data_IF_787819309544
#
_entry.id   IF_787819309544
#
_cell.length_a   1.000
_cell.length_b   1.000
_cell.length_c   1.000
_cell.angle_alpha   90.00
_cell.angle_beta   90.00
_cell.angle_gamma   90.00
#
_symmetry.space_group_name_H-M   'P 1'
#
loop_
_entity.id
_entity.type
_entity.pdbx_description
1 polymer ?
#
# COMPACT_ATOMS: atom_id res chain seq x y z
N UNK A 1 -19.21 0.76 34.20
CA UNK A 1 -17.45 0.69 33.95
C UNK A 1 -17.40 -0.80 33.74
N UNK A 2 -17.38 -1.52 33.21
CA UNK A 2 -17.75 -2.88 32.84
C UNK A 2 -16.29 -3.76 32.29
N UNK A 3 -15.03 -3.60 33.84
CA UNK A 3 -14.25 -4.48 33.44
C UNK A 3 -13.98 -5.97 33.62
N UNK A 4 -14.10 -6.40 32.18
CA UNK A 4 -13.52 -7.95 32.29
C UNK A 4 -11.94 -7.78 32.44
N UNK A 5 -11.37 -9.56 34.21
CA UNK A 5 -10.41 -8.97 34.83
C UNK A 5 -9.04 -8.88 33.82
N UNK A 6 -8.36 -8.41 34.06
CA UNK A 6 -7.15 -8.09 32.62
C UNK A 6 -7.55 -7.76 31.51
N UNK A 7 -8.33 -6.82 30.96
CA UNK A 7 -8.65 -6.76 29.78
C UNK A 7 -8.63 -5.11 29.61
N UNK A 8 -8.23 -4.38 28.30
CA UNK A 8 -8.26 -3.16 28.22
C UNK A 8 -9.70 -2.40 27.98
N UNK A 9 -9.81 -1.62 29.01
CA UNK A 9 -10.81 -0.64 28.66
C UNK A 9 -11.81 -0.45 27.76
N UNK A 10 -12.71 -1.04 27.53
CA UNK A 10 -14.25 -1.19 26.75
C UNK A 10 -14.71 0.23 27.10
N UNK A 11 -14.79 1.11 25.88
CA UNK A 11 -15.82 2.27 25.71
C UNK A 11 -17.61 1.70 25.87
N UNK A 12 -18.36 1.57 26.05
CA UNK A 12 -19.60 1.39 25.18
C UNK A 12 -20.12 2.96 24.90
N UNK A 13 -20.05 2.41 23.20
CA UNK A 13 -20.74 3.88 22.51
C UNK A 13 -22.36 2.71 22.63
N UNK A 14 -23.26 3.89 22.29
CA UNK A 14 -24.45 3.30 21.82
C UNK A 14 -24.50 2.83 20.04
N UNK A 15 -24.62 1.52 19.47
CA UNK A 15 -24.92 1.12 18.68
C UNK A 15 -25.23 1.55 17.25
N UNK A 16 -26.27 2.27 18.11
CA UNK A 16 -26.60 3.39 16.37
C UNK A 16 -25.88 4.54 16.27
N UNK A 17 -24.98 4.93 17.18
CA UNK A 17 -24.44 5.97 16.78
C UNK A 17 -23.32 5.64 16.39
N UNK A 18 -22.56 4.34 16.61
CA UNK A 18 -21.42 3.87 15.89
C UNK A 18 -21.81 4.00 14.64
N UNK A 19 -23.00 2.75 13.89
CA UNK A 19 -23.36 3.38 12.73
C UNK A 19 -23.15 4.51 12.16
N UNK A 20 -23.83 5.44 12.58
CA UNK A 20 -24.26 6.36 12.30
C UNK A 20 -23.07 7.42 11.59
N UNK A 21 -21.76 7.12 12.52
CA UNK A 21 -20.33 7.68 12.56
C UNK A 21 -19.86 6.96 11.54
N UNK A 22 -19.87 5.83 11.19
CA UNK A 22 -19.45 4.67 10.14
C UNK A 22 -20.17 4.83 8.94
N UNK A 23 -21.25 5.35 8.77
CA UNK A 23 -22.10 5.85 7.63
C UNK A 23 -21.28 7.19 6.88
N UNK A 24 -21.66 8.01 7.80
CA UNK A 24 -20.69 9.30 7.51
C UNK A 24 -19.67 9.57 7.15
N UNK A 25 -18.60 8.61 7.37
CA UNK A 25 -17.38 8.35 6.97
C UNK A 25 -17.39 7.69 5.62
N UNK A 26 -18.20 6.47 5.40
CA UNK A 26 -18.33 6.27 3.98
C UNK A 26 -18.83 7.58 3.03
N UNK A 27 -19.35 7.88 3.18
CA UNK A 27 -20.37 9.33 2.85
C UNK A 27 -19.06 10.24 2.84
N UNK A 28 -18.37 10.28 3.18
CA UNK A 28 -17.08 11.08 3.10
C UNK A 28 -15.87 10.67 2.02
N UNK A 29 -15.88 9.53 2.38
CA UNK A 29 -14.87 8.71 1.57
C UNK A 29 -15.33 8.40 0.01
N UNK A 30 -16.40 8.27 0.19
CA UNK A 30 -17.29 8.51 -1.47
C UNK A 30 -16.64 9.70 -2.02
N UNK A 31 -17.34 10.84 -1.41
CA UNK A 31 -17.01 12.50 -2.34
C UNK A 31 -15.30 12.75 -2.68
N UNK A 32 -14.53 11.52 -2.05
CA UNK A 32 -12.94 12.52 -1.33
C UNK A 32 -12.56 11.58 -2.49
N UNK A 33 -13.12 9.74 -2.67
CA UNK A 33 -12.57 9.30 -4.12
C UNK A 33 -13.50 9.60 -5.02
N UNK A 34 -14.26 10.68 -5.49
CA UNK A 34 -14.78 11.05 -6.41
C UNK A 34 -14.06 12.61 -6.70
N UNK A 35 -13.27 13.40 -5.76
CA UNK A 35 -12.58 14.44 -5.86
C UNK A 35 -11.06 14.27 -6.25
N UNK A 36 -10.54 12.93 -6.42
CA UNK A 36 -9.36 12.84 -7.00
C UNK A 36 -9.51 12.34 -8.82
N UNK A 37 -9.10 13.26 -9.58
CA UNK A 37 -9.25 13.36 -10.92
C UNK A 37 -7.40 13.49 -11.46
N UNK A 38 -7.56 13.31 -12.59
CA UNK A 38 -6.04 13.31 -13.05
C UNK A 38 -4.85 14.51 -12.60
N UNK A 39 -5.80 15.49 -13.02
CA UNK A 39 -4.70 16.58 -12.56
C UNK A 39 -4.47 16.82 -11.28
N UNK A 40 -5.07 16.44 -10.19
CA UNK A 40 -4.53 16.25 -8.87
C UNK A 40 -3.63 14.99 -9.00
N UNK A 41 -3.85 13.99 -9.50
CA UNK A 41 -2.48 13.18 -9.34
C UNK A 41 -0.88 13.36 -10.13
N UNK A 42 -1.18 14.28 -11.03
CA UNK A 42 -0.21 14.79 -11.59
C UNK A 42 0.72 15.76 -10.39
N UNK A 43 -0.37 16.65 -9.76
CA UNK A 43 0.70 17.74 -8.61
C UNK A 43 0.83 16.80 -7.07
N UNK A 44 0.20 15.45 -7.00
CA UNK A 44 0.96 14.36 -5.83
C UNK A 44 2.05 13.94 -6.37
N UNK A 45 2.14 13.75 -7.62
CA UNK A 45 3.67 12.75 -8.37
C UNK A 45 4.84 13.89 -8.05
N UNK A 46 4.50 15.32 -8.55
CA UNK A 46 5.34 16.80 -7.97
C UNK A 46 5.84 16.40 -6.87
N UNK A 47 4.71 16.22 -5.91
CA UNK A 47 5.28 16.55 -4.49
C UNK A 47 5.52 15.46 -4.00
N UNK A 48 5.19 14.40 -4.24
CA UNK A 48 5.29 12.96 -3.38
C UNK A 48 6.38 12.86 -2.65
N UNK A 49 7.73 13.48 -2.94
CA UNK A 49 9.18 13.69 -2.19
C UNK A 49 9.20 14.21 -1.24
N UNK A 50 8.06 14.91 -0.94
CA UNK A 50 8.05 15.76 0.27
C UNK A 50 7.47 15.25 1.84
N UNK A 51 6.22 14.35 1.35
CA UNK A 51 5.69 13.40 1.67
C UNK A 51 6.60 11.99 2.38
N UNK A 52 6.76 11.52 1.34
CA UNK A 52 7.93 10.62 0.90
C UNK A 52 9.59 10.32 0.22
N UNK A 53 10.22 10.80 1.29
CA UNK A 53 11.50 11.25 0.78
C UNK A 53 12.24 10.32 -0.36
N UNK A 54 11.73 8.69 0.29
CA UNK A 54 12.68 7.36 -0.37
C UNK A 54 11.83 7.46 -1.49
N UNK A 55 10.63 7.99 -2.39
CA UNK A 55 10.09 7.87 -3.25
C UNK A 55 10.91 8.57 -4.31
N UNK A 56 12.22 9.26 -4.07
CA UNK A 56 13.42 9.98 -4.93
C UNK A 56 14.03 8.55 -5.72
N UNK A 57 14.24 7.77 -4.94
CA UNK A 57 14.47 6.57 -5.16
C UNK A 57 13.80 5.87 -6.33
N UNK A 58 12.83 5.83 -6.54
CA UNK A 58 12.30 5.32 -8.12
C UNK A 58 12.73 5.98 -9.37
N UNK A 59 12.45 5.21 -10.29
CA UNK A 59 12.72 6.26 -11.79
C UNK A 59 11.31 6.84 -12.14
N UNK A 60 11.59 8.31 -12.50
CA UNK A 60 10.83 8.92 -12.79
C UNK A 60 9.70 8.35 -13.76
N UNK A 61 9.94 7.43 -14.59
CA UNK A 61 9.00 6.87 -15.00
C UNK A 61 7.66 6.17 -14.25
N UNK A 62 8.55 5.26 -13.21
CA UNK A 62 7.81 4.50 -12.67
C UNK A 62 6.62 5.45 -11.71
N UNK A 63 7.37 6.35 -10.99
CA UNK A 63 6.46 7.08 -10.30
C UNK A 63 5.08 7.19 -10.29
N UNK A 64 4.80 7.53 -11.35
CA UNK A 64 2.61 7.22 -12.01
C UNK A 64 2.38 6.10 -11.24
N UNK A 65 3.03 5.31 -11.63
CA UNK A 65 2.43 3.74 -11.49
C UNK A 65 2.44 3.77 -9.68
N UNK A 66 3.33 3.92 -9.05
CA UNK A 66 2.88 4.14 -7.54
C UNK A 66 1.83 4.99 -7.13
N UNK A 67 1.53 6.68 -7.70
CA UNK A 67 0.71 7.30 -7.33
C UNK A 67 -0.99 6.18 -7.73
N UNK A 68 -1.01 6.07 -8.91
CA UNK A 68 -2.38 5.49 -9.56
C UNK A 68 -2.78 4.34 -8.49
N UNK A 69 -1.83 3.36 -8.09
CA UNK A 69 -1.84 2.07 -7.16
C UNK A 69 -2.21 2.70 -6.00
N UNK A 70 -1.32 3.41 -5.07
CA UNK A 70 -1.65 3.93 -3.98
C UNK A 70 -3.11 4.41 -3.75
N UNK A 71 -3.08 5.58 -4.33
CA UNK A 71 -4.62 6.12 -4.80
C UNK A 71 -5.83 5.14 -5.10
N UNK A 72 -5.72 4.13 -5.63
CA UNK A 72 -6.35 3.06 -6.31
C UNK A 72 -7.16 2.26 -4.87
N UNK A 73 -5.88 1.61 -4.10
CA UNK A 73 -6.10 1.51 -2.86
C UNK A 73 -6.66 2.03 -1.86
N UNK A 74 -5.91 3.42 -1.62
CA UNK A 74 -6.58 4.39 -0.52
C UNK A 74 -8.45 4.20 -0.63
N UNK A 75 -8.59 4.77 -2.07
CA UNK A 75 -9.90 4.34 -2.20
C UNK A 75 -10.70 3.22 -1.99
N UNK A 76 -10.46 2.06 -2.16
CA UNK A 76 -11.16 0.94 -1.94
C UNK A 76 -11.20 0.84 -0.45
N UNK A 77 -9.98 1.06 0.18
CA UNK A 77 -10.10 1.31 2.17
C UNK A 77 -10.80 1.74 2.60
N UNK A 78 -10.92 3.31 2.07
CA UNK A 78 -11.66 4.17 2.64
C UNK A 78 -13.15 3.75 2.45
N UNK A 79 -13.61 2.94 1.27
CA UNK A 79 -15.11 2.66 0.69
C UNK A 79 -15.59 1.13 2.07
N UNK A 80 -14.19 0.74 2.60
CA UNK A 80 -14.61 -0.49 3.33
C UNK A 80 -14.50 0.10 4.97
N UNK A 81 -13.36 0.98 5.20
CA UNK A 81 -13.13 1.18 6.84
C UNK A 81 -11.77 0.23 6.97
N UNK A 82 -11.02 -0.17 6.40
CA UNK A 82 -9.50 -0.85 6.29
C UNK A 82 -8.81 -1.01 5.75
N UNK A 83 -7.74 -0.46 6.27
CA UNK A 83 -6.10 0.28 5.57
C UNK A 83 -5.41 -0.96 5.41
N UNK A 84 -5.43 -2.10 6.12
CA UNK A 84 -3.94 -3.08 6.09
C UNK A 84 -3.57 -2.78 4.83
N UNK A 85 -4.36 -3.54 4.24
CA UNK A 85 -3.85 -3.19 2.72
C UNK A 85 -2.92 -2.04 1.74
N UNK A 86 -3.39 -0.55 2.37
CA UNK A 86 -2.54 0.55 1.84
C UNK A 86 -1.19 0.34 2.68
N UNK A 87 -1.05 0.03 3.87
CA UNK A 87 0.20 -0.18 4.67
C UNK A 87 0.98 -1.37 3.32
N UNK A 88 0.31 -2.57 3.21
CA UNK A 88 1.71 -3.52 2.69
C UNK A 88 1.41 -2.61 1.30
N UNK A 89 1.20 -1.84 0.52
CA UNK A 89 1.21 -1.14 -0.65
C UNK A 89 2.08 -0.21 -0.60
N UNK A 90 2.34 0.70 0.17
CA UNK A 90 3.08 1.75 0.87
C UNK A 90 4.40 0.88 0.82
N UNK A 91 4.49 -0.24 1.69
CA UNK A 91 6.00 -0.91 2.27
C UNK A 91 6.24 -1.54 1.10
N UNK A 92 5.78 -2.10 0.07
CA UNK A 92 6.07 -2.85 -1.06
C UNK A 92 6.80 -1.72 -1.92
N UNK A 93 6.53 -0.44 -2.28
CA UNK A 93 6.64 0.46 -3.02
C UNK A 93 7.83 0.84 -2.38
N UNK A 94 8.54 1.35 -1.23
CA UNK A 94 9.57 1.76 -0.50
C UNK A 94 10.54 0.35 -0.80
N UNK A 95 10.23 -0.79 -0.86
CA UNK A 95 11.30 -1.67 -0.92
C UNK A 95 11.62 -1.99 -2.39
N UNK A 96 10.70 -1.29 -3.13
CA UNK A 96 10.83 -1.53 -5.33
C UNK A 96 11.88 -0.09 -4.90
N UNK A 97 11.66 0.86 -4.59
CA UNK A 97 12.35 1.93 -4.45
C UNK A 97 14.17 1.78 -3.74
N UNK A 98 14.02 0.75 -3.04
CA UNK A 98 15.51 0.26 -1.89
C UNK A 98 16.12 -0.49 -3.18
N UNK A 99 15.13 -1.74 -3.78
CA UNK A 99 16.03 -1.99 -5.22
C UNK A 99 16.68 -1.20 -5.87
N UNK A 100 15.59 0.06 -6.72
CA UNK A 100 16.00 0.86 -7.64
C UNK A 100 17.42 1.67 -7.34
N UNK A 101 17.65 1.85 -5.57
CA UNK A 101 18.69 2.13 -5.20
C UNK A 101 20.35 1.33 -4.75
N UNK A 102 19.50 0.10 -4.86
CA UNK A 102 20.87 -1.01 -4.90
C UNK A 102 21.44 -1.29 -6.18
N UNK A 103 23.08 -0.55 -6.14
CA UNK A 103 24.03 -0.89 -7.45
C UNK A 103 24.68 -2.36 -7.55
N UNK A 104 23.97 -3.61 -7.17
CA UNK A 104 24.32 -4.21 -6.99
C UNK A 104 23.15 -5.67 -8.09
N UNK A 105 21.96 -4.42 -8.27
CA UNK A 105 20.82 -5.26 -9.52
C UNK A 105 21.33 -4.61 -10.41
N UNK A 106 20.84 -5.53 -11.37
CA UNK A 106 21.24 -5.03 -12.51
C UNK A 106 19.61 -4.90 -13.25
N UNK A 107 19.00 -3.45 -13.46
CA UNK A 107 18.26 -3.34 -14.26
C UNK A 107 17.47 -3.70 -15.43
N UNK A 108 18.61 -4.28 -15.99
CA UNK A 108 18.39 -4.93 -17.73
C UNK A 108 18.17 -6.46 -17.23
N UNK A 109 18.30 -6.88 -16.30
CA UNK A 109 18.39 -8.60 -15.83
C UNK A 109 19.82 -9.14 -16.34
N UNK A 110 20.35 -8.22 -16.91
CA UNK A 110 21.76 -9.07 -17.04
C UNK A 110 22.77 -9.39 -16.22
N UNK A 111 21.97 -9.56 -15.29
CA UNK A 111 22.64 -10.57 -13.57
C UNK A 111 22.29 -12.12 -13.41
N UNK A 112 20.83 -11.98 -14.29
CA UNK A 112 19.95 -13.37 -14.25
C UNK A 112 20.69 -14.32 -15.11
N UNK A 113 21.22 -15.59 -14.35
CA UNK A 113 21.26 -16.73 -15.22
C UNK A 113 19.76 -17.66 -15.47
N UNK A 114 19.60 -17.27 -16.85
CA UNK A 114 18.15 -18.44 -17.10
C UNK A 114 18.18 -19.66 -17.41
N UNK A 115 17.76 -20.46 -17.05
CA UNK A 115 18.43 -21.82 -17.05
C UNK A 115 18.26 -22.31 -18.85
N UNK A 116 18.93 -22.55 -19.55
CA UNK A 116 18.39 -23.22 -20.98
C UNK A 116 17.12 -24.27 -21.15
N UNK A 117 17.01 -25.06 -20.38
CA UNK A 117 16.16 -26.31 -20.15
C UNK A 117 15.38 -25.99 -18.76
N UNK A 118 14.59 -26.73 -18.60
CA UNK A 118 14.14 -26.82 -17.35
C UNK A 118 14.28 -27.51 -16.13
N UNK A 119 15.01 -27.29 -15.04
CA UNK A 119 15.61 -27.94 -13.96
C UNK A 119 14.73 -28.33 -13.16
N UNK A 120 14.91 -29.80 -12.83
CA UNK A 120 13.67 -30.39 -11.60
C UNK A 120 14.03 -29.67 -10.05
N UNK A 121 13.76 -28.79 -9.65
CA UNK A 121 13.98 -28.52 -8.40
C UNK A 121 13.47 -29.26 -7.12
N UNK A 122 14.00 -29.91 -6.49
CA UNK A 122 13.85 -30.68 -5.49
C UNK A 122 13.04 -29.97 -4.46
N UNK A 123 11.48 -31.16 -4.17
CA UNK A 123 10.22 -30.98 -3.56
C UNK A 123 10.96 -30.42 -2.19
N UNK A 124 10.32 -29.13 -1.82
CA UNK A 124 11.40 -28.47 -0.42
C UNK A 124 10.60 -29.02 0.95
N UNK A 125 9.89 -29.87 0.77
CA UNK A 125 9.03 -30.79 1.89
C UNK A 125 9.79 -32.06 2.19
N UNK A 126 10.47 -32.64 1.11
CA UNK A 126 11.31 -33.93 1.32
C UNK A 126 12.63 -33.31 1.08
N UNK A 127 13.40 -32.88 2.35
CA UNK A 127 14.94 -32.49 2.88
C UNK A 127 15.53 -33.19 2.19
N UNK A 128 16.72 -33.10 1.83
CA UNK A 128 17.83 -33.88 1.98
C UNK A 128 18.95 -32.40 2.46
#
# INVERSE_FOLDING_TARGET
MLTRRSAPALRLSNAADTESETRTLEALSQLLALSIDDAMLERIVTRLSITFPWADLLPAHVRPDFVAEFLNIARACLAVGRFDRLTITLEAWKSTAEAYADPAVAVDASDLHYFDAPEAVPDPRTGE
#
